data_IF_913465858169
#
_entry.id   IF_913465858169
#
_cell.length_a   1.000
_cell.length_b   1.000
_cell.length_c   1.000
_cell.angle_alpha   90.00
_cell.angle_beta   90.00
_cell.angle_gamma   90.00
#
_symmetry.space_group_name_H-M   'P 1'
#
loop_
_entity.id
_entity.type
_entity.pdbx_description
1 polymer ?
#
# COMPACT_ATOMS: atom_id res chain seq x y z
N UNK A 1 5.30 11.68 -7.18
CA UNK A 1 6.46 10.90 -8.72
C UNK A 1 7.84 11.31 -8.84
N UNK A 2 8.95 11.09 -9.05
CA UNK A 2 10.17 11.34 -9.20
C UNK A 2 10.31 11.09 -10.79
N UNK A 3 10.97 12.37 -11.18
CA UNK A 3 11.09 12.41 -13.02
C UNK A 3 12.34 13.25 -12.98
N UNK A 4 13.34 11.91 -13.28
CA UNK A 4 14.64 12.80 -13.92
C UNK A 4 15.27 11.91 -15.26
N UNK A 5 16.47 12.84 -15.68
CA UNK A 5 16.59 11.77 -17.32
C UNK A 5 17.62 10.68 -16.94
N UNK A 6 18.26 10.27 -15.82
CA UNK A 6 19.25 9.52 -15.69
C UNK A 6 19.41 9.40 -14.04
N UNK A 7 19.30 8.16 -13.52
CA UNK A 7 19.84 7.72 -12.44
C UNK A 7 21.06 6.96 -12.10
N UNK A 8 21.89 7.25 -11.23
CA UNK A 8 23.35 6.12 -11.51
C UNK A 8 23.89 6.55 -9.94
N UNK A 9 24.41 5.18 -9.68
CA UNK A 9 24.19 4.78 -8.06
C UNK A 9 23.79 5.58 -7.22
N UNK A 10 22.61 5.35 -7.38
CA UNK A 10 21.51 6.59 -6.11
C UNK A 10 20.90 5.06 -5.32
N UNK A 11 19.87 6.01 -4.22
CA UNK A 11 19.19 5.37 -3.68
C UNK A 11 17.58 6.11 -4.17
N UNK A 12 16.71 6.09 -4.53
CA UNK A 12 15.73 6.50 -4.80
C UNK A 12 14.57 6.17 -4.02
N UNK A 13 13.94 6.43 -3.54
CA UNK A 13 12.29 6.46 -2.84
C UNK A 13 10.80 7.15 -3.71
N UNK A 14 10.38 6.62 -4.19
CA UNK A 14 8.93 7.61 -4.87
C UNK A 14 7.31 6.84 -4.17
N UNK A 15 7.17 7.79 -3.86
CA UNK A 15 5.39 7.40 -3.09
C UNK A 15 4.49 6.89 -4.49
N UNK A 16 4.87 7.45 -5.28
CA UNK A 16 4.15 6.42 -6.63
C UNK A 16 4.99 6.31 -7.55
N UNK A 17 5.28 7.01 -8.59
CA UNK A 17 5.59 6.67 -9.56
C UNK A 17 7.54 6.85 -9.92
N UNK A 18 8.70 6.61 -10.50
CA UNK A 18 9.81 6.65 -10.88
C UNK A 18 9.64 6.29 -12.64
N UNK A 19 10.07 7.93 -13.16
CA UNK A 19 9.97 7.71 -14.55
C UNK A 19 10.84 8.69 -14.85
N UNK A 20 12.22 8.00 -15.48
CA UNK A 20 12.96 8.22 -16.27
C UNK A 20 12.98 9.20 -17.98
N UNK A 21 12.58 10.30 -17.72
CA UNK A 21 12.62 10.70 -19.39
C UNK A 21 13.39 11.31 -19.84
N UNK A 22 13.53 11.84 -21.92
CA UNK A 22 14.39 12.62 -22.02
C UNK A 22 15.25 11.32 -23.25
N UNK A 23 16.69 11.90 -23.41
CA UNK A 23 16.74 11.02 -24.67
C UNK A 23 17.67 9.74 -24.28
N UNK A 24 18.06 9.94 -23.06
CA UNK A 24 19.32 8.98 -22.45
C UNK A 24 18.48 7.84 -21.22
N UNK A 25 17.29 8.43 -20.44
CA UNK A 25 16.26 8.43 -19.58
C UNK A 25 17.38 6.82 -19.20
N UNK A 26 18.22 6.26 -18.41
CA UNK A 26 19.05 5.81 -17.76
C UNK A 26 19.19 5.38 -16.27
N UNK A 27 18.78 4.05 -16.00
CA UNK A 27 19.23 3.95 -14.09
C UNK A 27 20.50 2.78 -14.87
N UNK A 28 21.15 3.25 -13.91
CA UNK A 28 22.83 2.35 -13.52
C UNK A 28 23.00 2.39 -11.99
N UNK A 29 22.64 1.22 -11.58
CA UNK A 29 23.16 1.28 -10.53
C UNK A 29 22.53 1.91 -9.42
N UNK A 30 22.34 1.48 -7.64
CA UNK A 30 21.94 1.49 -6.60
C UNK A 30 20.57 0.80 -6.41
N UNK A 31 19.74 1.26 -5.60
CA UNK A 31 18.40 0.63 -5.11
C UNK A 31 17.15 1.90 -5.16
N UNK A 32 16.32 1.38 -6.49
CA UNK A 32 15.04 2.57 -6.73
C UNK A 32 13.82 1.77 -6.29
N UNK A 33 13.29 2.55 -5.46
CA UNK A 33 11.76 2.29 -4.97
C UNK A 33 11.06 2.58 -5.23
N UNK A 34 9.41 2.46 -6.02
CA UNK A 34 8.43 3.25 -6.26
C UNK A 34 6.64 2.47 -5.73
N UNK A 35 6.00 3.02 -5.98
CA UNK A 35 5.09 2.13 -4.99
C UNK A 35 4.30 1.75 -6.50
N UNK A 36 4.11 2.27 -7.19
CA UNK A 36 3.21 1.97 -8.64
C UNK A 36 3.88 1.58 -9.64
N UNK A 37 5.03 2.12 -9.95
CA UNK A 37 5.90 1.63 -11.19
C UNK A 37 7.40 2.04 -11.17
N UNK A 38 8.00 2.11 -12.34
CA UNK A 38 9.07 2.36 -12.65
C UNK A 38 9.24 2.28 -14.14
N UNK A 39 9.27 3.24 -14.74
CA UNK A 39 9.72 3.69 -16.70
C UNK A 39 11.38 3.93 -16.86
N UNK A 40 11.83 3.74 -17.51
CA UNK A 40 13.25 4.12 -18.08
C UNK A 40 13.55 3.66 -19.79
N UNK A 41 14.05 4.33 -20.41
CA UNK A 41 14.30 3.57 -21.87
C UNK A 41 15.60 2.39 -21.57
N UNK A 42 16.61 2.48 -20.15
CA UNK A 42 17.62 1.65 -20.23
C UNK A 42 17.97 1.24 -19.09
N UNK A 43 18.04 0.38 -18.42
CA UNK A 43 17.83 -0.65 -17.30
C UNK A 43 18.82 -0.80 -17.01
N UNK A 44 19.90 -0.87 -16.29
CA UNK A 44 21.63 -1.45 -16.16
C UNK A 44 22.25 -1.21 -16.81
N UNK A 45 23.48 -1.72 -16.91
CA UNK A 45 24.25 -1.79 -17.48
C UNK A 45 24.87 -2.31 -18.29
N UNK A 46 25.91 -2.71 -19.47
CA UNK A 46 26.77 -4.09 -19.91
C UNK A 46 27.94 -4.70 -19.30
N UNK A 47 28.00 -4.06 -17.62
CA UNK A 47 29.04 -4.63 -17.30
C UNK A 47 27.96 -5.01 -15.89
N UNK A 48 26.75 -5.47 -15.89
CA UNK A 48 26.29 -6.26 -15.31
C UNK A 48 26.37 -5.67 -13.63
N UNK A 49 26.39 -3.82 -13.77
CA UNK A 49 26.06 -3.21 -12.30
C UNK A 49 24.97 -3.20 -11.72
N UNK A 50 25.45 -3.75 -10.18
CA UNK A 50 23.89 -4.44 -9.54
C UNK A 50 22.81 -3.26 -9.63
N UNK A 51 22.01 -3.19 -9.50
CA UNK A 51 20.92 -2.62 -9.73
C UNK A 51 19.63 -3.02 -9.77
N UNK A 52 18.89 -2.34 -8.23
CA UNK A 52 17.39 -3.44 -7.31
C UNK A 52 16.55 -2.34 -8.31
N UNK A 53 15.46 -2.73 -8.49
CA UNK A 53 14.47 -2.19 -8.85
C UNK A 53 13.13 -2.38 -8.15
N UNK A 54 12.67 -1.61 -7.47
CA UNK A 54 11.44 -2.40 -6.33
C UNK A 54 10.20 -2.00 -6.55
N UNK A 55 9.16 -2.69 -7.06
CA UNK A 55 7.60 -2.09 -7.25
C UNK A 55 6.89 -2.82 -6.08
N UNK A 56 6.40 -1.61 -5.23
CA UNK A 56 5.27 -2.65 -4.17
C UNK A 56 5.06 -1.59 -3.00
N UNK A 57 3.97 -2.21 -2.15
CA UNK A 57 3.70 -1.14 -1.09
C UNK A 57 5.42 -1.01 0.05
N UNK A 58 4.98 -0.78 0.94
CA UNK A 58 6.59 -0.19 1.82
C UNK A 58 6.11 -1.14 3.07
N UNK A 59 6.43 -1.82 3.72
CA UNK A 59 5.90 -2.48 4.93
C UNK A 59 5.57 -1.52 5.65
N UNK A 60 5.71 -0.36 5.86
CA UNK A 60 5.05 1.02 6.58
C UNK A 60 3.35 0.75 6.53
N UNK A 61 3.29 0.99 4.96
CA UNK A 61 1.88 1.04 4.68
C UNK A 61 0.79 0.01 5.19
N UNK A 62 1.88 -1.37 4.91
CA UNK A 62 0.99 -2.42 4.95
C UNK A 62 1.22 -2.78 6.67
N UNK A 63 1.67 -2.44 7.48
CA UNK A 63 1.30 -2.37 8.91
C UNK A 63 0.30 -1.13 9.11
N UNK A 64 0.18 -0.13 8.76
CA UNK A 64 -0.77 0.58 9.00
C UNK A 64 -2.01 0.25 8.36
N UNK A 65 -2.44 -0.93 7.10
CA UNK A 65 -3.40 -1.30 7.35
C UNK A 65 -4.13 -2.66 8.28
N UNK A 66 -2.69 -3.54 8.44
CA UNK A 66 -3.74 -4.34 9.47
C UNK A 66 -3.27 -3.73 10.86
N UNK A 67 -3.33 -2.72 11.39
CA UNK A 67 -3.62 -2.16 12.63
C UNK A 67 -4.83 -1.93 12.41
N UNK A 68 -5.05 -0.61 11.49
CA UNK A 68 -6.47 -0.32 11.62
C UNK A 68 -7.21 -1.21 11.04
N UNK A 69 -7.30 -2.16 10.17
CA UNK A 69 -7.79 -3.46 10.72
C UNK A 69 -8.55 -4.22 12.14
N UNK A 70 -7.36 -4.06 12.49
CA UNK A 70 -7.34 -4.95 13.70
C UNK A 70 -7.99 -4.03 14.61
N UNK A 71 -7.71 -2.45 15.04
CA UNK A 71 -8.37 -1.31 15.44
C UNK A 71 -9.78 -1.06 15.17
N UNK A 72 -10.89 -1.16 13.90
CA UNK A 72 -11.96 -1.24 13.57
C UNK A 72 -12.66 -2.52 14.41
N UNK A 73 -12.02 -3.69 14.21
CA UNK A 73 -12.43 -4.84 14.76
C UNK A 73 -12.91 -5.28 16.11
N UNK A 74 -12.09 -4.22 17.06
CA UNK A 74 -11.93 -3.97 18.35
C UNK A 74 -12.71 -2.49 18.57
N UNK A 75 -13.39 -2.04 17.91
CA UNK A 75 -13.94 -0.71 18.48
C UNK A 75 -15.46 -0.94 18.25
N UNK A 76 -15.49 -1.93 16.49
CA UNK A 76 -17.14 -2.37 16.21
C UNK A 76 -17.83 -3.36 17.60
N UNK A 77 -16.78 -4.76 18.23
CA UNK A 77 -16.76 -5.39 19.04
C UNK A 77 -17.30 -4.14 20.59
N UNK A 78 -16.37 -3.45 20.63
CA UNK A 78 -16.70 -2.46 21.96
C UNK A 78 -18.31 -1.58 21.66
N UNK A 79 -18.26 -0.77 20.45
CA UNK A 79 -20.10 -1.02 20.06
C UNK A 79 -20.86 -1.26 20.36
N UNK A 80 -20.73 -2.45 20.09
CA UNK A 80 -22.26 -3.73 19.80
C UNK A 80 -22.31 -3.84 21.56
N UNK A 81 -20.98 -4.00 22.74
CA UNK A 81 -21.31 -3.53 24.23
C UNK A 81 -21.90 -2.82 24.68
N UNK A 82 -21.74 -1.39 23.78
CA UNK A 82 -22.26 -0.19 24.24
C UNK A 82 -23.51 -0.09 24.08
N UNK A 83 -24.38 -0.77 22.80
CA UNK A 83 -25.31 -0.99 22.38
C UNK A 83 -26.26 -1.92 23.27
N UNK A 84 -25.41 -2.91 24.13
CA UNK A 84 -26.36 -4.08 24.57
C UNK A 84 -26.43 -3.49 25.78
N UNK A 85 -25.75 -2.78 26.51
CA UNK A 85 -25.66 -1.85 27.88
C UNK A 85 -27.18 -0.79 27.83
N UNK A 86 -27.22 -0.01 26.47
CA UNK A 86 -27.89 1.01 26.06
C UNK A 86 -29.29 0.73 26.11
N UNK A 87 -29.28 -1.06 25.43
CA UNK A 87 -30.53 -1.51 25.58
C UNK A 87 -31.17 -2.13 27.16
N UNK A 88 -30.62 -2.65 27.39
CA UNK A 88 -30.60 -3.28 28.95
C UNK A 88 -30.99 -2.30 29.74
N UNK A 89 -30.25 -0.86 28.91
CA UNK A 89 -31.32 0.10 30.32
C UNK A 89 -32.35 1.10 29.80
N UNK A 90 -32.23 0.82 28.51
CA UNK A 90 -33.92 1.11 27.89
C UNK A 90 -34.79 0.35 28.29
N UNK A 91 -34.91 -1.16 28.70
CA UNK A 91 -35.49 -1.74 28.92
C UNK A 91 -36.20 -2.00 30.77
N UNK A 92 -35.25 -1.49 31.24
CA UNK A 92 -35.35 -1.58 32.68
C UNK A 92 -35.98 0.03 33.04
N UNK A 93 -35.50 0.92 32.34
CA UNK A 93 -36.30 2.15 32.07
C UNK A 93 -38.04 1.83 32.05
N UNK A 94 -38.11 1.31 31.55
CA UNK A 94 -39.48 0.46 30.49
C UNK A 94 -40.30 0.30 31.63
N UNK A 95 -39.65 -0.56 32.80
CA UNK A 95 -40.38 -1.28 33.60
C UNK A 95 -40.02 -0.78 35.26
N UNK A 96 -39.60 0.80 35.11
CA UNK A 96 -39.83 1.38 36.28
C UNK A 96 -38.39 2.03 36.95
N UNK A 97 -38.37 3.37 37.22
CA UNK A 97 -37.18 3.48 38.44
C UNK A 97 -35.70 3.16 37.85
N UNK A 98 -34.80 3.85 36.97
CA UNK A 98 -33.30 3.82 37.33
C UNK A 98 -32.57 4.75 38.42
N UNK A 99 -32.17 3.88 39.04
CA UNK A 99 -30.75 4.68 40.31
C UNK A 99 -30.45 5.84 39.24
N UNK A 100 -29.53 7.19 39.86
CA UNK A 100 -28.95 7.76 40.17
C UNK A 100 -27.60 7.69 38.97
N UNK A 101 -26.83 6.25 39.75
CA UNK A 101 -25.82 5.80 39.28
C UNK A 101 -26.08 5.12 37.77
N UNK A 102 -27.17 4.54 37.41
CA UNK A 102 -27.61 4.01 35.80
C UNK A 102 -27.97 5.17 34.71
N UNK A 103 -28.72 5.96 35.41
CA UNK A 103 -28.43 7.76 34.53
C UNK A 103 -27.11 8.05 34.20
N UNK A 104 -25.95 8.04 35.01
CA UNK A 104 -24.98 8.40 34.85
C UNK A 104 -24.04 7.62 33.80
N UNK A 105 -24.38 6.23 33.94
CA UNK A 105 -23.86 5.74 33.58
C UNK A 105 -24.77 5.20 31.58
N UNK A 106 -25.61 5.63 31.35
CA UNK A 106 -26.51 5.83 30.13
C UNK A 106 -25.83 7.18 29.59
N UNK A 107 -25.92 8.05 30.38
CA UNK A 107 -24.67 9.64 29.68
C UNK A 107 -23.78 8.94 29.21
N UNK A 108 -22.69 8.67 29.60
CA UNK A 108 -21.31 8.12 29.79
C UNK A 108 -21.18 6.83 28.16
N UNK A 109 -22.21 6.00 28.41
CA UNK A 109 -23.12 5.04 27.33
C UNK A 109 -23.16 5.83 25.88
N UNK A 110 -23.91 6.74 25.64
CA UNK A 110 -24.23 7.49 24.41
C UNK A 110 -23.13 8.52 23.95
N UNK A 111 -22.45 9.29 25.06
CA UNK A 111 -21.08 9.63 24.85
C UNK A 111 -20.41 8.56 23.97
N UNK A 112 -20.13 7.74 24.68
CA UNK A 112 -18.85 6.92 24.08
C UNK A 112 -19.85 6.20 22.74
N UNK A 113 -21.21 5.90 22.24
CA UNK A 113 -21.42 5.62 21.40
C UNK A 113 -21.60 6.49 19.93
N UNK A 114 -21.33 7.93 20.57
CA UNK A 114 -21.56 9.14 19.57
C UNK A 114 -19.80 8.96 18.99
N UNK A 115 -18.82 8.85 20.21
CA UNK A 115 -17.71 8.69 19.83
C UNK A 115 -17.39 7.59 18.96
N UNK A 116 -17.77 6.32 18.83
CA UNK A 116 -17.74 5.24 18.21
C UNK A 116 -18.33 5.21 16.29
N UNK A 117 -19.74 6.48 16.91
CA UNK A 117 -20.49 6.63 15.15
C UNK A 117 -19.67 7.20 14.71
N UNK A 118 -18.50 8.09 15.01
CA UNK A 118 -17.73 9.41 14.09
C UNK A 118 -16.44 8.67 13.69
N UNK A 119 -15.73 7.71 14.89
CA UNK A 119 -14.36 7.49 14.46
C UNK A 119 -14.44 6.12 13.55
N UNK A 120 -15.13 5.13 13.83
CA UNK A 120 -15.80 3.82 13.12
C UNK A 120 -15.50 4.15 11.51
N UNK A 121 -16.84 5.12 11.06
CA UNK A 121 -16.45 5.47 9.93
C UNK A 121 -15.18 6.35 9.15
N UNK A 122 -14.61 6.92 10.17
CA UNK A 122 -13.39 7.44 9.86
C UNK A 122 -12.29 6.24 9.29
N UNK A 123 -12.02 5.23 10.60
CA UNK A 123 -10.89 4.16 10.17
C UNK A 123 -11.70 3.08 9.09
N UNK A 124 -13.00 3.32 8.62
CA UNK A 124 -13.42 2.33 7.58
C UNK A 124 -12.81 3.00 6.28
N UNK A 125 -13.22 4.82 6.07
CA UNK A 125 -12.39 5.56 5.12
C UNK A 125 -11.22 5.15 4.45
N UNK A 126 -10.34 5.50 5.63
CA UNK A 126 -9.38 5.09 5.25
C UNK A 126 -8.86 3.42 5.24
N UNK A 127 -9.40 2.90 5.74
CA UNK A 127 -9.42 1.60 5.18
C UNK A 127 -9.27 1.03 3.65
N UNK A 128 -10.47 1.80 3.00
CA UNK A 128 -11.02 1.83 1.68
C UNK A 128 -10.03 2.68 1.17
N UNK A 129 -9.51 3.78 1.39
CA UNK A 129 -8.31 4.24 0.67
C UNK A 129 -6.89 3.62 0.60
N UNK A 130 -6.68 2.53 1.09
CA UNK A 130 -5.46 2.05 1.30
C UNK A 130 -5.74 0.83 0.88
N UNK A 131 -6.90 0.01 0.70
CA UNK A 131 -6.94 -0.78 -0.15
C UNK A 131 -6.94 -0.70 -1.90
N UNK A 132 -8.11 0.55 -2.17
CA UNK A 132 -7.62 1.08 -3.52
C UNK A 132 -5.94 1.15 -4.12
N UNK A 133 -5.62 1.90 -2.71
CA UNK A 133 -3.83 1.90 -2.98
C UNK A 133 -3.49 1.02 -3.16
N UNK A 134 -3.66 -0.22 -2.70
CA UNK A 134 -2.92 -1.81 -2.79
C UNK A 134 -3.66 -2.10 -4.29
N UNK A 135 -4.58 -1.99 -4.34
CA UNK A 135 -4.99 -2.85 -6.14
C UNK A 135 -4.49 -2.36 -7.00
N UNK A 136 -4.00 -0.45 -6.93
CA UNK A 136 -3.23 -0.18 -7.88
C UNK A 136 -2.02 -0.52 -7.87
N UNK A 137 -1.22 -0.62 -6.74
CA UNK A 137 -0.12 -1.35 -6.33
C UNK A 137 0.38 -2.71 -6.82
N UNK A 138 -0.83 -3.80 -6.47
CA UNK A 138 -0.77 -4.96 -6.80
C UNK A 138 -0.16 -5.04 -8.50
N UNK A 139 -1.04 -4.10 -9.45
CA UNK A 139 -0.66 -3.71 -10.69
C UNK A 139 0.69 -3.54 -10.90
N UNK A 140 1.37 -3.16 -9.99
CA UNK A 140 2.94 -2.33 -10.10
C UNK A 140 3.18 -2.72 -11.47
N UNK A 141 4.47 -2.15 -12.27
CA UNK A 141 5.19 -2.52 -13.88
C UNK A 141 6.50 -1.98 -13.64
N UNK A 142 6.94 -2.24 -14.29
CA UNK A 142 8.37 -1.97 -14.57
C UNK A 142 9.09 -2.29 -16.35
N UNK A 143 8.51 -1.07 -16.64
CA UNK A 143 9.14 -0.60 -17.98
C UNK A 143 10.28 -0.71 -18.58
N UNK A 144 10.67 -1.21 -19.23
CA UNK A 144 12.49 -0.91 -20.29
C UNK A 144 12.53 -0.90 -21.71
N UNK A 145 12.06 0.40 -21.64
CA UNK A 145 11.82 0.62 -23.75
C UNK A 145 12.50 0.58 -24.82
N UNK A 146 13.81 0.51 -23.91
CA UNK A 146 15.51 -0.59 -25.00
C UNK A 146 15.84 -1.47 -24.71
N UNK A 147 16.34 -1.25 -23.53
CA UNK A 147 17.17 -2.59 -22.69
C UNK A 147 17.08 -2.78 -21.26
N UNK A 148 16.79 -3.69 -21.08
CA UNK A 148 17.27 -4.15 -19.52
C UNK A 148 18.22 -5.15 -19.59
N UNK A 149 19.50 -4.89 -18.89
CA UNK A 149 20.89 -5.48 -19.41
C UNK A 149 20.77 -6.60 -17.82
N UNK A 150 21.57 -7.71 -18.13
CA UNK A 150 22.09 -8.58 -16.75
C UNK A 150 22.83 -7.97 -15.32
N UNK A 151 22.27 -8.57 -14.71
CA UNK A 151 22.88 -7.84 -13.00
C UNK A 151 21.42 -6.99 -12.72
N UNK A 152 20.04 -6.83 -13.16
CA UNK A 152 18.95 -6.24 -12.66
C UNK A 152 17.94 -6.90 -11.87
N UNK A 153 17.88 -6.72 -10.70
CA UNK A 153 17.12 -7.53 -9.76
C UNK A 153 15.70 -6.67 -9.63
N UNK A 154 14.91 -7.09 -10.17
CA UNK A 154 13.48 -6.63 -9.79
C UNK A 154 12.80 -7.44 -8.73
N UNK A 155 11.96 -6.68 -8.31
CA UNK A 155 11.41 -7.40 -7.06
C UNK A 155 9.66 -6.31 -7.21
N UNK A 156 8.79 -7.18 -7.32
CA UNK A 156 7.46 -6.52 -7.36
C UNK A 156 6.76 -7.49 -6.71
N UNK A 157 6.31 -6.42 -5.22
CA UNK A 157 5.13 -7.18 -4.49
C UNK A 157 6.20 -8.07 -3.89
N UNK A 158 5.88 -9.53 -3.03
CA UNK A 158 6.91 -10.56 -2.38
C UNK A 158 7.50 -11.49 -3.86
N UNK A 159 7.63 -11.11 -4.90
CA UNK A 159 7.77 -11.86 -6.21
C UNK A 159 9.62 -11.18 -6.77
N UNK A 160 10.44 -11.91 -6.41
CA UNK A 160 11.68 -11.25 -6.97
C UNK A 160 12.72 -11.81 -8.42
N UNK A 161 12.95 -10.92 -9.71
CA UNK A 161 13.39 -12.08 -10.81
C UNK A 161 14.79 -11.21 -10.74
N UNK A 162 15.70 -12.33 -11.22
CA UNK A 162 16.95 -11.65 -11.63
C UNK A 162 17.13 -11.65 -13.19
N UNK A 163 17.56 -10.28 -13.41
CA UNK A 163 17.99 -10.45 -15.23
C UNK A 163 19.48 -10.73 -15.43
N UNK A 164 19.38 -12.36 -16.23
CA UNK A 164 20.68 -12.68 -16.32
C UNK A 164 20.93 -12.32 -18.09
N UNK A 165 19.93 -12.31 -18.41
CA UNK A 165 20.34 -12.17 -19.89
C UNK A 165 19.21 -10.70 -20.45
N UNK A 166 19.88 -9.69 -21.59
CA UNK A 166 19.28 -8.44 -22.15
C UNK A 166 18.20 -8.66 -22.80
N UNK A 167 17.21 -8.28 -21.81
CA UNK A 167 15.71 -8.53 -22.70
C UNK A 167 15.61 -7.07 -23.15
N UNK A 168 15.16 -6.96 -23.94
CA UNK A 168 14.59 -5.19 -25.01
C UNK A 168 12.66 -5.59 -25.03
N UNK A 169 12.43 -4.02 -25.05
CA UNK A 169 11.14 -3.65 -25.52
C UNK A 169 10.30 -4.23 -24.08
N UNK A 170 10.93 -4.51 -22.97
CA UNK A 170 9.42 -5.41 -22.17
C UNK A 170 9.32 -4.62 -20.86
N UNK A 171 8.08 -5.36 -20.56
CA UNK A 171 7.57 -4.73 -19.51
C UNK A 171 7.29 -5.71 -18.40
N UNK A 172 7.48 -5.56 -16.98
CA UNK A 172 7.77 -6.54 -16.44
C UNK A 172 6.50 -6.60 -14.92
N UNK A 173 5.64 -7.51 -14.85
CA UNK A 173 4.63 -7.53 -14.14
C UNK A 173 4.63 -8.79 -13.55
N UNK A 174 4.03 -8.43 -12.25
CA UNK A 174 3.72 -9.94 -11.11
C UNK A 174 2.25 -10.79 -11.79
N UNK A 175 2.45 -12.23 -12.42
CA UNK A 175 1.13 -12.58 -12.72
C UNK A 175 1.54 -14.12 -12.02
N UNK A 176 0.60 -14.61 -11.43
CA UNK A 176 -0.23 -15.96 -10.89
C UNK A 176 1.29 -16.06 -9.66
N UNK A 177 1.60 -15.04 -9.21
CA UNK A 177 2.86 -15.16 -8.20
C UNK A 177 4.08 -15.11 -8.67
N UNK A 178 4.42 -14.74 -9.68
CA UNK A 178 5.89 -15.06 -10.16
C UNK A 178 5.79 -13.67 -10.71
N UNK A 179 7.14 -13.08 -11.40
CA UNK A 179 6.91 -12.38 -12.22
C UNK A 179 8.02 -12.63 -13.79
N UNK A 180 6.77 -12.24 -14.65
CA UNK A 180 6.78 -12.09 -15.94
C UNK A 180 7.10 -11.23 -16.39
N UNK A 181 7.78 -11.13 -17.70
CA UNK A 181 8.26 -10.14 -18.99
C UNK A 181 6.92 -10.33 -20.25
N UNK A 182 6.23 -9.05 -20.86
CA UNK A 182 5.80 -9.07 -21.79
C UNK A 182 6.13 -7.73 -22.96
N UNK A 183 5.93 -8.21 -24.32
CA UNK A 183 6.37 -6.78 -24.89
C UNK A 183 6.02 -5.43 -24.42
N UNK A 184 6.88 -4.54 -24.25
CA UNK A 184 6.29 -3.08 -24.15
C UNK A 184 5.64 -2.63 -23.93
N UNK A 185 4.60 -1.74 -22.99
CA UNK A 185 3.22 -1.55 -23.46
C UNK A 185 3.23 -0.14 -22.39
N UNK A 186 4.36 0.19 -21.92
CA UNK A 186 4.26 1.99 -21.54
C UNK A 186 4.74 2.86 -22.02
#
# INVERSE_FOLDING_TARGET
DVVAETIMHSNVVSGRNVRLIGKKALIVGGKIHAMLGISAHTIGSPMATRTLLEVGLSPEVRDEYDFLKEELAKLEKEQMKVEQILALISRMEATGNLSLDKQLIKQKAIKTKNEYNIRIPEIKARLTELEETMVEVANGKIHGKKIVYPGVFITIGPSSLQINDPVQYATFKREEGEIRFVSYEG
#
